data_IF_663493811363
#
_entry.id   IF_663493811363
#
_cell.length_a   1.000
_cell.length_b   1.000
_cell.length_c   1.000
_cell.angle_alpha   90.00
_cell.angle_beta   90.00
_cell.angle_gamma   90.00
#
_symmetry.space_group_name_H-M   'P 1'
#
loop_
_entity.id
_entity.type
_entity.pdbx_description
1 polymer ?
#
# COMPACT_ATOMS: atom_id res chain seq x y z
N UNK A 1 63.80 -68.69 -25.17
CA UNK A 1 62.37 -69.38 -24.36
C UNK A 1 61.47 -68.48 -24.60
N UNK A 2 60.17 -69.30 -25.25
CA UNK A 2 58.94 -68.09 -25.55
C UNK A 2 58.08 -68.71 -24.33
N UNK A 3 57.36 -67.73 -24.05
CA UNK A 3 55.98 -68.15 -24.13
C UNK A 3 55.03 -66.77 -24.17
N UNK A 4 54.13 -66.63 -25.17
CA UNK A 4 53.23 -66.33 -25.96
C UNK A 4 52.32 -66.29 -24.77
N UNK A 5 50.76 -65.78 -24.86
CA UNK A 5 49.07 -65.29 -24.93
C UNK A 5 48.85 -64.57 -23.66
N UNK A 6 47.39 -64.26 -23.66
CA UNK A 6 46.37 -63.78 -24.36
C UNK A 6 46.31 -62.30 -24.15
N UNK A 7 45.99 -61.51 -25.15
CA UNK A 7 45.06 -59.97 -25.14
C UNK A 7 43.79 -60.51 -24.96
N UNK A 8 42.94 -60.16 -24.00
CA UNK A 8 41.32 -60.29 -23.66
C UNK A 8 41.21 -58.39 -23.53
N UNK A 9 39.95 -58.48 -24.53
CA UNK A 9 39.31 -57.15 -25.22
C UNK A 9 38.51 -56.59 -23.56
N UNK A 10 38.97 -55.23 -23.51
CA UNK A 10 37.77 -54.42 -22.94
C UNK A 10 36.61 -54.22 -22.69
N UNK A 11 36.01 -53.84 -21.52
CA UNK A 11 34.57 -53.17 -20.79
C UNK A 11 35.05 -51.82 -19.84
N UNK A 12 34.83 -50.79 -20.77
CA UNK A 12 33.87 -49.68 -20.64
C UNK A 12 33.90 -49.23 -19.23
N UNK A 13 34.64 -48.11 -19.02
CA UNK A 13 34.83 -47.24 -17.86
C UNK A 13 33.65 -47.03 -17.58
N UNK A 14 32.98 -46.87 -16.24
CA UNK A 14 32.06 -46.04 -15.92
C UNK A 14 32.51 -45.03 -14.81
N UNK A 15 32.45 -43.66 -15.32
CA UNK A 15 32.83 -42.84 -14.61
C UNK A 15 32.38 -41.85 -13.10
N UNK A 16 33.10 -42.63 -12.44
CA UNK A 16 32.32 -42.10 -11.21
C UNK A 16 32.72 -40.72 -10.73
N UNK A 17 31.44 -39.57 -11.37
CA UNK A 17 31.82 -38.34 -11.13
C UNK A 17 31.20 -37.83 -9.77
N UNK A 18 31.95 -37.39 -8.59
CA UNK A 18 31.80 -37.20 -7.37
C UNK A 18 31.09 -36.27 -7.40
N UNK A 19 30.13 -36.04 -6.65
CA UNK A 19 28.60 -34.92 -6.45
C UNK A 19 29.34 -34.08 -5.52
N UNK A 20 29.82 -32.80 -6.04
CA UNK A 20 30.53 -31.40 -5.46
C UNK A 20 28.85 -30.93 -5.31
N UNK A 21 28.75 -30.60 -3.92
CA UNK A 21 27.23 -29.73 -3.57
C UNK A 21 27.48 -28.00 -4.50
N UNK A 22 26.63 -27.58 -5.19
CA UNK A 22 25.93 -26.63 -5.37
C UNK A 22 24.67 -26.26 -5.02
N UNK A 23 24.47 -26.05 -3.64
CA UNK A 23 23.33 -25.46 -2.86
C UNK A 23 23.79 -24.79 -1.55
N UNK A 24 24.00 -23.67 -1.54
CA UNK A 24 24.00 -22.90 -0.55
C UNK A 24 24.04 -21.26 -0.64
N UNK A 25 23.43 -20.92 -2.31
CA UNK A 25 23.32 -19.39 -2.49
C UNK A 25 22.11 -19.13 -3.40
N UNK A 26 21.16 -19.03 -2.81
CA UNK A 26 19.74 -18.13 -2.88
C UNK A 26 18.38 -18.15 -2.67
N UNK A 27 18.81 -18.38 -0.75
CA UNK A 27 17.92 -17.82 0.02
C UNK A 27 17.75 -16.09 0.05
N UNK A 28 16.74 -15.80 -1.24
CA UNK A 28 17.01 -13.54 -0.54
C UNK A 28 16.03 -13.81 0.53
N UNK A 29 16.05 -12.69 1.10
CA UNK A 29 15.16 -12.23 2.41
C UNK A 29 13.64 -13.06 1.63
N UNK A 30 13.13 -13.64 2.71
CA UNK A 30 11.50 -13.90 2.62
C UNK A 30 11.23 -12.63 2.61
N UNK A 31 10.51 -11.99 1.81
CA UNK A 31 9.74 -10.62 2.11
C UNK A 31 8.43 -11.24 2.83
N UNK A 32 8.60 -10.52 4.21
CA UNK A 32 7.59 -11.34 5.18
C UNK A 32 6.15 -10.71 4.20
N UNK A 33 5.01 -11.79 3.76
CA UNK A 33 3.68 -11.41 3.59
C UNK A 33 2.92 -9.84 4.05
N UNK A 34 3.16 -8.81 3.36
CA UNK A 34 2.46 -7.72 3.73
C UNK A 34 1.30 -7.83 4.21
N UNK A 35 0.63 -7.53 5.65
CA UNK A 35 0.11 -8.21 6.15
C UNK A 35 -1.10 -7.01 5.64
N UNK A 36 -2.42 -7.48 4.62
CA UNK A 36 -3.14 -6.75 4.35
C UNK A 36 -3.84 -5.78 5.13
N UNK A 37 -3.76 -4.61 5.13
CA UNK A 37 -4.54 -3.50 6.05
C UNK A 37 -6.41 -3.98 6.00
N UNK A 38 -6.11 -4.81 7.65
CA UNK A 38 -7.45 -5.50 7.88
C UNK A 38 -8.72 -4.01 7.86
N UNK A 39 -8.03 -2.88 7.87
CA UNK A 39 -9.62 -1.62 7.89
C UNK A 39 -8.93 -0.37 7.14
N UNK A 40 -9.85 0.67 6.45
CA UNK A 40 -9.75 1.91 6.21
C UNK A 40 -9.63 3.04 7.54
N UNK A 41 -10.31 2.28 8.83
CA UNK A 41 -10.33 2.92 10.12
C UNK A 41 -9.45 2.73 10.55
N UNK A 42 -8.47 2.15 10.42
CA UNK A 42 -6.98 1.74 11.21
C UNK A 42 -6.31 3.27 11.05
N UNK A 43 -5.70 4.33 9.81
CA UNK A 43 -5.01 4.97 9.92
C UNK A 43 -5.82 6.34 9.71
N UNK A 44 -6.36 7.09 9.04
CA UNK A 44 -6.73 8.25 8.86
C UNK A 44 -5.47 8.56 8.09
N UNK A 45 -5.29 8.23 7.58
CA UNK A 45 -4.20 8.63 6.64
C UNK A 45 -4.14 9.75 5.78
N UNK A 46 -5.39 9.55 4.83
CA UNK A 46 -5.90 10.43 3.52
C UNK A 46 -6.55 11.23 4.25
N UNK A 47 -7.10 11.49 5.77
CA UNK A 47 -7.50 12.76 5.93
C UNK A 47 -6.62 13.65 6.82
N UNK A 48 -5.62 13.20 7.19
CA UNK A 48 -4.61 14.94 7.40
C UNK A 48 -3.68 15.03 6.02
N UNK A 49 -3.67 16.75 6.61
CA UNK A 49 -3.45 17.52 5.41
C UNK A 49 -2.81 19.19 6.00
N UNK A 50 -1.88 19.35 5.54
CA UNK A 50 -1.52 20.45 6.07
C UNK A 50 -1.84 22.02 4.52
N UNK A 51 -2.21 21.59 4.05
CA UNK A 51 -2.60 22.68 2.55
C UNK A 51 -4.26 22.56 2.76
N UNK A 52 -4.80 23.72 2.24
CA UNK A 52 -6.36 23.79 2.28
C UNK A 52 -6.65 23.42 1.17
N UNK A 53 -5.71 23.52 -0.04
CA UNK A 53 -6.40 22.61 -1.46
C UNK A 53 -6.29 21.05 -1.45
N UNK A 54 -6.16 20.23 0.13
CA UNK A 54 -5.72 19.08 -0.23
C UNK A 54 -7.13 18.00 -0.66
N UNK A 55 -7.94 18.19 -0.65
CA UNK A 55 -9.43 17.33 -1.55
C UNK A 55 -10.04 18.30 -1.99
N UNK A 56 -10.11 18.77 -3.36
CA UNK A 56 -10.74 19.41 -4.62
C UNK A 56 -12.04 18.83 -4.31
N UNK A 57 -13.33 19.36 -4.36
CA UNK A 57 -14.62 19.68 -5.00
C UNK A 57 -14.81 19.86 -6.50
N UNK A 58 -15.66 18.51 -6.46
CA UNK A 58 -16.07 18.90 -8.28
C UNK A 58 -17.75 19.59 -7.47
N UNK A 59 -18.11 20.26 -8.74
CA UNK A 59 -19.59 20.86 -8.13
C UNK A 59 -20.95 19.58 -8.26
N UNK A 60 -20.41 18.68 -8.44
CA UNK A 60 -21.25 17.70 -8.10
C UNK A 60 -21.20 16.67 -6.53
N UNK A 61 -19.72 17.15 -6.48
CA UNK A 61 -19.32 16.85 -4.92
C UNK A 61 -19.70 17.77 -3.95
N UNK A 62 -19.93 19.10 -4.39
CA UNK A 62 -20.80 20.60 -3.41
C UNK A 62 -22.33 20.15 -3.44
N UNK A 63 -22.45 19.39 -4.64
CA UNK A 63 -23.88 19.78 -4.56
C UNK A 63 -24.62 18.27 -3.69
N UNK A 64 -23.72 17.14 -3.06
CA UNK A 64 -24.04 16.77 -2.44
C UNK A 64 -23.99 16.53 -0.77
N UNK A 65 -23.49 17.97 -0.67
CA UNK A 65 -22.82 17.98 0.97
C UNK A 65 -24.51 18.30 1.02
N UNK A 66 -25.10 18.69 2.38
CA UNK A 66 -25.77 19.42 3.02
C UNK A 66 -25.95 20.78 2.85
N UNK A 67 -27.11 21.63 3.01
CA UNK A 67 -26.51 23.06 2.91
C UNK A 67 -25.85 23.60 4.16
N UNK A 68 -25.85 23.09 5.52
CA UNK A 68 -25.38 23.69 6.24
C UNK A 68 -23.84 23.17 6.30
N UNK A 69 -23.25 21.65 5.17
CA UNK A 69 -22.05 20.92 5.24
C UNK A 69 -21.75 22.19 4.07
N UNK A 70 -22.01 22.85 3.10
CA UNK A 70 -21.55 23.39 1.91
C UNK A 70 -21.31 24.92 2.82
N UNK A 71 -21.44 25.28 4.20
CA UNK A 71 -21.35 26.51 4.45
C UNK A 71 -20.20 26.02 5.64
N UNK A 72 -20.07 25.38 5.77
CA UNK A 72 -19.04 25.15 7.40
C UNK A 72 -17.61 23.83 6.86
N UNK A 73 -17.64 22.98 6.16
CA UNK A 73 -16.86 21.89 5.63
C UNK A 73 -16.25 22.16 4.59
N UNK A 74 -16.40 23.51 3.90
CA UNK A 74 -15.77 23.50 2.75
C UNK A 74 -15.00 24.80 2.71
N UNK A 75 -14.16 24.97 2.03
CA UNK A 75 -13.61 26.76 1.51
C UNK A 75 -13.27 26.98 0.17
N UNK A 76 -13.50 28.20 -0.05
CA UNK A 76 -13.47 28.80 -1.36
C UNK A 76 -12.03 29.44 -1.68
N UNK A 77 -11.57 28.91 -3.07
CA UNK A 77 -10.22 29.79 -3.41
C UNK A 77 -10.23 30.20 -4.46
N UNK A 78 -10.84 31.19 -4.60
CA UNK A 78 -11.56 32.18 -6.01
C UNK A 78 -12.64 30.72 -6.31
N UNK A 79 -12.45 30.50 -7.81
CA UNK A 79 -13.80 29.62 -8.38
C UNK A 79 -13.54 28.66 -7.53
N UNK A 80 -12.51 27.75 -6.74
CA UNK A 80 -12.29 26.23 -6.64
C UNK A 80 -12.45 26.21 -5.41
N UNK A 81 -13.37 25.18 -5.23
CA UNK A 81 -14.22 24.49 -3.85
C UNK A 81 -13.17 23.45 -3.14
N UNK A 82 -12.36 23.71 -2.27
CA UNK A 82 -11.99 22.52 -1.57
C UNK A 82 -12.54 22.12 0.00
N UNK A 83 -12.70 20.60 0.71
CA UNK A 83 -13.10 20.26 1.87
C UNK A 83 -12.07 20.88 2.65
N UNK A 84 -12.58 21.64 4.03
CA UNK A 84 -11.62 22.11 4.79
C UNK A 84 -11.09 21.71 5.64
N UNK A 85 -9.35 22.55 5.76
CA UNK A 85 -8.68 21.79 6.69
C UNK A 85 -8.71 22.72 7.70
N UNK A 86 -8.66 22.22 9.13
CA UNK A 86 -8.08 22.70 10.06
C UNK A 86 -7.42 21.46 10.99
N UNK A 87 -6.42 22.31 11.77
CA UNK A 87 -5.42 21.77 12.95
C UNK A 87 -4.72 19.99 11.90
N UNK A 88 -4.02 20.60 10.81
CA UNK A 88 -3.51 19.78 10.32
C UNK A 88 -3.94 18.25 9.72
N UNK A 89 -5.69 18.63 9.60
CA UNK A 89 -6.83 17.44 8.97
C UNK A 89 -7.76 18.09 8.30
N UNK A 90 -8.53 17.21 7.29
CA UNK A 90 -9.74 17.61 7.09
C UNK A 90 -10.43 17.51 8.43
N UNK A 91 -11.40 18.81 8.39
CA UNK A 91 -12.40 18.78 9.68
C UNK A 91 -13.77 17.52 9.76
N UNK A 92 -13.91 17.13 9.28
CA UNK A 92 -14.58 15.88 8.94
C UNK A 92 -13.73 14.49 9.60
N UNK A 93 -12.51 14.73 9.83
CA UNK A 93 -12.16 13.51 10.44
C UNK A 93 -12.79 13.24 11.92
N UNK A 94 -12.82 11.93 12.51
CA UNK A 94 -13.79 11.74 13.84
C UNK A 94 -13.01 10.79 14.08
N UNK A 95 -12.27 10.94 15.40
CA UNK A 95 -11.03 9.87 16.17
C UNK A 95 -11.35 9.21 17.44
N UNK A 96 -11.68 8.12 17.35
CA UNK A 96 -12.54 7.19 18.92
C UNK A 96 -11.89 6.14 18.88
N UNK A 97 -11.24 5.96 20.48
CA UNK A 97 -11.08 5.03 20.28
C UNK A 97 -9.84 4.39 19.67
N UNK A 98 -8.80 5.30 19.30
CA UNK A 98 -8.16 4.44 18.07
C UNK A 98 -8.06 4.31 16.61
N UNK A 99 -9.65 4.48 16.02
CA UNK A 99 -10.62 4.76 15.02
C UNK A 99 -10.62 5.76 14.55
N UNK A 100 -10.09 5.89 13.09
CA UNK A 100 -10.19 6.96 12.42
C UNK A 100 -11.89 7.39 11.39
N UNK A 101 -13.02 7.73 11.79
CA UNK A 101 -13.63 8.46 10.15
C UNK A 101 -14.31 9.25 10.34
N UNK A 102 -14.84 9.35 9.07
CA UNK A 102 -15.32 10.40 8.13
C UNK A 102 -16.85 10.54 8.90
N UNK A 103 -17.15 11.97 8.99
CA UNK A 103 -18.09 12.73 9.56
C UNK A 103 -19.59 12.39 8.38
N UNK A 104 -18.60 12.88 7.24
CA UNK A 104 -19.67 12.68 6.00
C UNK A 104 -19.68 11.51 5.61
N UNK A 105 -19.34 9.86 5.56
CA UNK A 105 -18.89 8.87 5.42
C UNK A 105 -19.88 8.83 3.71
N UNK A 106 -20.86 8.85 4.03
CA UNK A 106 -22.11 8.90 2.60
C UNK A 106 -22.28 10.22 1.79
N UNK A 107 -21.64 11.11 2.14
CA UNK A 107 -21.39 11.90 1.13
C UNK A 107 -20.14 12.35 0.77
N UNK A 108 -19.31 11.75 1.12
CA UNK A 108 -17.63 12.28 0.96
C UNK A 108 -17.66 12.69 -0.76
N UNK A 109 -16.69 13.21 -1.12
CA UNK A 109 -16.33 13.83 -2.66
C UNK A 109 -15.87 12.57 -3.39
N UNK A 110 -15.79 12.85 -4.71
CA UNK A 110 -15.57 10.88 -5.38
C UNK A 110 -14.12 10.77 -5.07
N UNK A 111 -13.20 12.27 -5.25
CA UNK A 111 -11.66 11.55 -4.70
C UNK A 111 -11.50 10.99 -3.65
N UNK A 112 -12.33 11.39 -2.75
CA UNK A 112 -12.18 10.50 -0.97
C UNK A 112 -12.73 8.67 -1.10
N UNK A 113 -13.80 8.40 -2.13
CA UNK A 113 -14.14 7.37 -2.55
C UNK A 113 -13.14 6.48 -3.55
N UNK A 114 -12.30 6.92 -3.77
CA UNK A 114 -11.98 6.80 -5.51
C UNK A 114 -10.41 6.41 -4.42
N UNK A 115 -9.87 6.52 -3.39
CA UNK A 115 -9.14 5.85 -2.70
C UNK A 115 -9.30 4.97 -2.47
N UNK A 116 -8.57 3.37 -2.91
CA UNK A 116 -8.60 2.09 -2.32
C UNK A 116 -7.15 1.86 -1.28
N UNK A 117 -7.81 0.71 -0.41
CA UNK A 117 -7.28 0.54 0.85
C UNK A 117 -5.94 -0.05 0.24
N UNK A 118 -4.81 0.15 0.48
CA UNK A 118 -3.82 -0.31 -0.16
C UNK A 118 -3.02 0.08 -1.43
N UNK A 119 -3.54 1.03 -2.81
CA UNK A 119 -3.54 1.70 -3.38
C UNK A 119 -1.74 2.33 -3.35
N UNK A 120 -1.66 3.15 -4.29
CA UNK A 120 -0.57 3.75 -4.64
C UNK A 120 -0.47 5.13 -3.90
N UNK A 121 -1.94 5.55 -3.73
CA UNK A 121 -1.95 6.54 -3.38
C UNK A 121 -2.49 6.85 -1.63
N UNK A 122 -2.68 5.19 -1.04
CA UNK A 122 -3.32 5.03 -0.14
C UNK A 122 -1.41 5.12 0.66
N UNK A 123 -0.63 4.22 0.05
CA UNK A 123 0.62 3.95 0.30
C UNK A 123 1.33 5.10 0.56
N UNK A 124 1.34 6.16 -0.45
CA UNK A 124 1.86 7.47 -0.23
C UNK A 124 1.45 8.22 0.83
N UNK A 125 -0.07 8.52 1.49
CA UNK A 125 -0.51 9.25 2.20
C UNK A 125 0.07 8.59 3.83
N UNK A 126 -0.11 6.89 4.04
CA UNK A 126 0.86 6.47 4.90
C UNK A 126 2.19 6.86 5.42
N UNK A 127 2.96 7.14 4.34
CA UNK A 127 4.60 7.28 4.10
C UNK A 127 4.50 8.54 4.59
N UNK A 128 3.86 9.47 4.18
CA UNK A 128 3.83 11.33 4.56
C UNK A 128 3.42 10.90 5.68
N UNK A 129 2.74 10.21 6.68
CA UNK A 129 2.22 10.64 7.94
C UNK A 129 2.47 9.68 8.61
N UNK A 130 3.59 8.83 8.49
CA UNK A 130 3.77 8.16 9.22
C UNK A 130 3.04 6.96 10.05
N UNK A 131 1.84 6.68 9.02
CA UNK A 131 1.03 5.94 9.88
C UNK A 131 1.04 4.23 9.17
N UNK A 132 1.64 3.27 9.43
CA UNK A 132 1.52 1.93 9.14
C UNK A 132 -0.17 1.15 9.74
N UNK A 133 -0.04 0.16 9.18
CA UNK A 133 -1.75 -0.41 9.01
C UNK A 133 -0.47 -1.57 10.71
N UNK A 134 -1.94 -1.71 11.26
CA UNK A 134 -1.61 -2.28 12.57
C UNK A 134 -1.74 -4.23 11.77
N UNK A 135 -0.60 -4.85 11.73
CA UNK A 135 0.44 -6.47 11.13
C UNK A 135 -0.90 -7.10 11.52
#
# INVERSE_FOLDING_TARGET
MQVLRPRALSRSGALEIARLGLADRLSAPREAPVSEPTDCQSCGACCHATHPGHVPLTGEDHARLLPHEQETLVEFHGVRCFMKVADQRCVNLREEAGRFACAIYERRPQVCRDLELGDEACAFERERWGRELPS
#
